data_IF_967967810747
#
_entry.id   IF_967967810747
#
_cell.length_a   1.000
_cell.length_b   1.000
_cell.length_c   1.000
_cell.angle_alpha   90.00
_cell.angle_beta   90.00
_cell.angle_gamma   90.00
#
_symmetry.space_group_name_H-M   'P 1'
#
loop_
_entity.id
_entity.type
_entity.pdbx_description
1 polymer ?
#
# COMPACT_ATOMS: atom_id res chain seq x y z
N UNK A 1 0.71 -21.39 15.49
CA UNK A 1 1.37 -21.93 13.66
C UNK A 1 2.45 -22.88 14.50
N UNK A 2 2.01 -24.06 13.75
CA UNK A 2 2.63 -25.03 13.69
C UNK A 2 4.29 -24.81 13.30
N UNK A 3 4.11 -24.23 11.97
CA UNK A 3 5.75 -24.23 11.37
C UNK A 3 6.02 -22.92 11.39
N UNK A 4 7.27 -22.66 11.34
CA UNK A 4 8.19 -21.65 10.68
C UNK A 4 8.03 -20.87 9.47
N UNK A 5 7.51 -19.51 9.27
CA UNK A 5 7.43 -19.12 7.76
C UNK A 5 8.16 -18.13 7.78
N UNK A 6 8.98 -17.94 6.31
CA UNK A 6 10.13 -16.69 6.22
C UNK A 6 9.49 -16.37 4.99
N UNK A 7 9.11 -14.79 4.96
CA UNK A 7 8.42 -13.84 4.11
C UNK A 7 9.83 -12.92 3.68
N UNK A 8 10.20 -12.77 2.85
CA UNK A 8 10.70 -11.80 1.77
C UNK A 8 9.57 -10.37 2.08
N UNK A 9 10.13 -9.35 1.98
CA UNK A 9 9.75 -7.93 1.51
C UNK A 9 10.22 -7.02 0.79
N UNK A 10 9.79 -5.92 0.02
CA UNK A 10 10.28 -5.19 -0.63
C UNK A 10 11.52 -4.18 0.19
N UNK A 11 12.78 -3.87 -0.55
CA UNK A 11 13.19 -2.68 0.99
C UNK A 11 14.45 -4.09 1.55
N UNK A 12 14.62 -4.90 0.93
CA UNK A 12 15.66 -6.34 1.59
C UNK A 12 14.90 -6.70 2.82
N UNK A 13 13.44 -6.39 3.38
CA UNK A 13 13.46 -6.85 4.67
C UNK A 13 13.29 -8.44 4.79
N UNK A 14 13.52 -9.30 6.11
CA UNK A 14 12.46 -10.14 5.88
C UNK A 14 12.28 -10.48 7.05
N UNK A 15 10.50 -11.30 6.95
CA UNK A 15 10.38 -11.19 8.68
C UNK A 15 9.73 -12.96 8.60
N UNK A 16 10.60 -13.51 10.04
CA UNK A 16 10.43 -14.42 10.31
C UNK A 16 8.78 -14.82 11.15
N UNK A 17 8.17 -15.74 10.84
CA UNK A 17 6.89 -16.24 12.05
C UNK A 17 7.32 -17.23 12.24
N UNK A 18 7.71 -17.46 13.65
CA UNK A 18 7.33 -19.01 14.53
C UNK A 18 6.62 -19.00 15.51
N UNK A 19 6.14 -20.46 15.74
CA UNK A 19 5.55 -20.83 17.09
C UNK A 19 6.62 -19.93 18.17
N UNK A 20 5.37 -19.55 19.44
CA UNK A 20 5.97 -19.06 20.43
C UNK A 20 6.40 -20.27 21.42
N UNK A 21 6.67 -21.23 20.98
CA UNK A 21 7.23 -22.14 21.98
C UNK A 21 8.93 -22.07 21.77
N UNK A 22 8.83 -21.76 20.44
CA UNK A 22 10.19 -21.94 19.71
C UNK A 22 11.10 -21.36 20.09
N UNK A 23 12.50 -21.47 20.09
CA UNK A 23 13.61 -20.73 20.74
C UNK A 23 14.26 -20.53 19.91
N UNK A 24 14.78 -19.30 19.96
CA UNK A 24 15.40 -17.93 18.96
C UNK A 24 16.52 -18.48 18.81
N UNK A 25 17.45 -19.20 18.81
CA UNK A 25 18.82 -19.97 18.54
C UNK A 25 18.11 -21.32 17.49
N UNK A 26 16.86 -21.59 17.69
CA UNK A 26 16.55 -22.79 16.94
C UNK A 26 16.05 -21.97 15.48
N UNK A 27 15.48 -20.59 16.01
CA UNK A 27 14.77 -19.94 14.12
C UNK A 27 15.90 -19.30 13.79
N UNK A 28 17.07 -19.09 14.42
CA UNK A 28 17.92 -18.51 13.76
C UNK A 28 18.35 -19.60 12.97
N UNK A 29 19.15 -20.65 13.34
CA UNK A 29 19.58 -22.08 12.89
C UNK A 29 18.63 -22.32 11.55
N UNK A 30 17.20 -22.10 11.49
CA UNK A 30 16.33 -22.45 10.34
C UNK A 30 16.79 -21.18 9.02
N UNK A 31 16.73 -19.86 9.82
CA UNK A 31 16.77 -18.82 8.77
C UNK A 31 18.40 -19.38 7.92
N UNK A 32 19.39 -19.47 8.59
CA UNK A 32 20.65 -19.72 8.38
C UNK A 32 20.70 -20.70 7.56
N UNK A 33 20.05 -21.67 7.70
CA UNK A 33 20.08 -22.74 6.54
C UNK A 33 19.42 -22.21 5.54
N UNK A 34 18.59 -21.76 5.42
CA UNK A 34 17.73 -20.84 4.21
C UNK A 34 18.23 -19.51 3.51
N UNK A 35 19.38 -19.83 4.08
CA UNK A 35 19.76 -17.87 3.82
C UNK A 35 20.29 -17.75 2.37
N UNK A 36 20.45 -18.92 1.66
CA UNK A 36 20.21 -18.53 -0.09
C UNK A 36 18.87 -18.89 -0.97
N UNK A 37 17.71 -19.37 -0.41
CA UNK A 37 16.47 -19.21 -0.56
C UNK A 37 16.15 -17.94 -0.36
N UNK A 38 16.38 -17.25 0.97
CA UNK A 38 16.18 -15.89 1.33
C UNK A 38 16.20 -14.61 -0.01
N UNK A 39 17.89 -15.37 0.08
CA UNK A 39 18.73 -14.33 -1.26
C UNK A 39 17.73 -14.71 -2.29
N UNK A 40 17.49 -15.89 -3.17
CA UNK A 40 16.66 -16.07 -4.07
C UNK A 40 15.27 -15.16 -4.16
N UNK A 41 14.51 -15.50 -3.06
CA UNK A 41 13.58 -14.25 -2.94
C UNK A 41 13.39 -13.35 -3.23
N UNK A 42 14.60 -12.33 -2.05
CA UNK A 42 14.50 -11.18 -2.40
C UNK A 42 15.02 -10.70 -4.04
N UNK A 43 16.02 -11.38 -4.72
CA UNK A 43 16.37 -11.36 -6.22
C UNK A 43 14.58 -10.99 -6.67
N UNK A 44 14.04 -11.92 -6.81
CA UNK A 44 12.65 -12.72 -7.67
C UNK A 44 11.81 -11.60 -7.51
N UNK A 45 11.97 -10.60 -5.61
CA UNK A 45 11.09 -9.39 -5.56
C UNK A 45 11.34 -8.54 -6.15
N UNK A 46 12.56 -7.72 -6.28
CA UNK A 46 13.18 -6.92 -6.52
C UNK A 46 13.29 -6.81 -8.27
N UNK A 47 13.42 -7.84 -8.78
CA UNK A 47 13.08 -7.80 -10.37
C UNK A 47 11.33 -7.58 -10.66
N UNK A 48 10.69 -8.35 -10.42
CA UNK A 48 9.15 -7.77 -9.97
C UNK A 48 9.15 -6.38 -9.51
N UNK A 49 9.78 -6.18 -8.99
CA UNK A 49 9.37 -4.20 -8.46
C UNK A 49 10.00 -3.41 -9.43
N UNK A 50 11.11 -3.77 -9.54
CA UNK A 50 11.77 -3.29 -11.24
C UNK A 50 11.02 -3.18 -12.43
N UNK A 51 10.61 -4.17 -12.60
CA UNK A 51 9.54 -4.68 -13.87
C UNK A 51 8.83 -3.62 -14.35
N UNK A 52 7.53 -3.45 -12.62
CA UNK A 52 6.47 -2.86 -12.70
C UNK A 52 7.20 -1.51 -12.64
N UNK A 53 8.01 -1.16 -11.70
CA UNK A 53 8.60 0.48 -11.98
C UNK A 53 8.69 1.21 -13.15
N UNK A 54 9.42 -0.19 -14.29
CA UNK A 54 9.75 0.36 -15.49
C UNK A 54 8.96 0.11 -16.40
N UNK A 55 7.47 -0.43 -15.96
CA UNK A 55 6.47 -0.37 -16.93
C UNK A 55 5.61 0.70 -17.19
N UNK A 56 5.51 1.21 -15.64
CA UNK A 56 4.75 2.28 -15.03
C UNK A 56 5.44 3.51 -14.00
N UNK A 57 6.24 3.93 -15.11
CA UNK A 57 6.44 5.28 -14.48
C UNK A 57 6.13 6.09 -14.15
N UNK A 58 6.47 6.75 -12.42
CA UNK A 58 6.10 8.04 -12.08
C UNK A 58 6.54 9.00 -11.79
N UNK A 59 6.30 10.51 -12.53
CA UNK A 59 6.83 11.55 -12.63
C UNK A 59 5.97 12.78 -12.69
N UNK A 60 6.98 13.95 -13.40
CA UNK A 60 6.12 15.42 -13.16
C UNK A 60 5.21 14.88 -14.92
N UNK A 61 4.51 14.99 -15.18
CA UNK A 61 3.08 15.20 -16.28
C UNK A 61 2.98 13.76 -16.02
N UNK A 62 2.77 12.89 -15.19
CA UNK A 62 2.39 11.30 -15.25
C UNK A 62 0.80 11.69 -14.92
N UNK A 63 0.04 10.61 -15.69
CA UNK A 63 -1.60 10.46 -15.50
C UNK A 63 -1.95 9.80 -14.30
N UNK A 64 -2.56 10.08 -13.08
CA UNK A 64 -3.05 9.58 -11.68
C UNK A 64 -4.59 9.74 -11.81
N UNK A 65 -4.75 8.08 -11.97
CA UNK A 65 -6.37 8.22 -11.55
C UNK A 65 -6.59 8.14 -10.02
N UNK A 66 -7.53 9.32 -9.66
CA UNK A 66 -8.49 9.26 -8.96
C UNK A 66 -9.68 9.60 -8.21
N UNK A 67 -10.87 8.66 -8.08
CA UNK A 67 -12.00 8.89 -8.12
C UNK A 67 -12.38 8.25 -9.87
N UNK A 68 -11.75 7.46 -10.54
CA UNK A 68 -11.98 7.62 -11.88
C UNK A 68 -11.91 8.26 -12.53
N UNK A 69 -11.40 9.90 -12.39
CA UNK A 69 -10.57 10.96 -13.29
C UNK A 69 -9.47 10.72 -12.84
N UNK A 70 -8.83 10.93 -14.30
CA UNK A 70 -7.90 10.86 -14.63
C UNK A 70 -6.78 11.87 -14.25
N UNK A 71 -5.70 12.17 -13.58
CA UNK A 71 -5.22 13.63 -13.56
C UNK A 71 -3.60 13.89 -14.07
N UNK A 72 -3.25 15.01 -13.96
CA UNK A 72 -2.03 14.96 -14.46
C UNK A 72 -1.05 15.64 -13.28
N UNK A 73 -0.07 14.84 -13.07
CA UNK A 73 0.72 15.10 -11.55
C UNK A 73 1.73 15.97 -11.57
N UNK A 74 1.57 16.96 -11.07
CA UNK A 74 2.67 18.48 -10.69
C UNK A 74 3.38 17.79 -9.28
N UNK A 75 4.51 18.02 -9.29
CA UNK A 75 5.43 17.91 -8.61
C UNK A 75 5.92 19.64 -7.98
N UNK A 76 5.84 19.33 -6.55
CA UNK A 76 6.50 20.30 -6.00
C UNK A 76 7.03 20.38 -4.54
N UNK A 77 8.23 21.32 -4.12
CA UNK A 77 9.42 21.19 -3.78
C UNK A 77 8.55 21.87 -2.42
N UNK A 78 8.61 21.28 -1.10
CA UNK A 78 8.09 21.76 0.13
C UNK A 78 8.33 20.68 1.01
N UNK A 79 8.45 21.18 2.48
CA UNK A 79 8.37 20.93 4.03
C UNK A 79 7.98 19.18 4.23
N UNK A 80 6.74 19.41 3.72
CA UNK A 80 5.88 18.34 4.21
C UNK A 80 5.28 17.67 3.14
N UNK A 81 4.88 16.35 2.95
CA UNK A 81 3.87 15.78 2.16
C UNK A 81 2.75 16.12 2.04
N UNK A 82 2.06 16.59 0.84
CA UNK A 82 0.76 16.90 0.62
C UNK A 82 0.25 16.82 -0.55
N UNK A 83 -1.19 16.34 -0.67
CA UNK A 83 -1.29 15.87 -1.94
C UNK A 83 -2.54 17.33 -1.98
N UNK A 84 -2.59 18.05 -3.39
CA UNK A 84 -4.15 19.08 -3.67
C UNK A 84 -4.65 18.19 -5.11
N UNK A 85 -5.90 18.36 -4.90
CA UNK A 85 -6.78 17.53 -6.19
C UNK A 85 -7.34 18.66 -7.01
N UNK A 86 -6.98 19.13 -8.07
CA UNK A 86 -7.88 19.89 -8.87
C UNK A 86 -9.00 18.76 -10.44
N UNK A 87 -9.40 20.04 -10.83
CA UNK A 87 -10.27 18.91 -11.80
C UNK A 87 -9.34 18.58 -12.48
N UNK A 88 -8.47 18.54 -13.22
CA UNK A 88 -7.43 18.02 -14.02
C UNK A 88 -6.04 17.59 -13.45
N UNK A 89 -5.96 18.30 -12.42
CA UNK A 89 -4.23 18.48 -11.87
C UNK A 89 -4.33 17.41 -10.64
N UNK A 90 -3.44 17.04 -10.10
CA UNK A 90 -2.79 16.65 -9.11
C UNK A 90 -1.58 17.17 -8.55
N UNK A 91 -1.70 18.00 -7.70
CA UNK A 91 -0.33 18.55 -7.12
C UNK A 91 0.64 17.46 -5.89
N UNK A 92 1.58 17.44 -6.06
CA UNK A 92 2.05 16.67 -5.09
C UNK A 92 3.45 17.18 -4.36
N UNK A 93 2.90 17.48 -3.19
CA UNK A 93 4.38 18.43 -2.60
C UNK A 93 4.94 17.23 -1.63
N UNK A 94 6.42 17.42 -1.90
CA UNK A 94 7.47 16.40 -1.15
C UNK A 94 8.62 16.75 -0.91
N UNK A 95 9.39 17.26 -0.10
CA UNK A 95 10.51 17.30 0.52
C UNK A 95 11.89 17.28 -1.21
N UNK A 96 11.93 16.18 -1.54
CA UNK A 96 12.88 15.33 -2.70
C UNK A 96 12.06 14.80 -3.63
N UNK A 97 11.37 15.48 -4.71
CA UNK A 97 11.21 14.91 -6.06
C UNK A 97 11.73 14.69 -7.11
N UNK A 98 13.10 14.50 -6.66
CA UNK A 98 13.87 13.98 -8.10
C UNK A 98 14.10 12.51 -7.97
N UNK A 99 13.58 12.00 -7.01
CA UNK A 99 13.29 10.01 -6.99
C UNK A 99 12.18 9.77 -7.42
N UNK A 100 12.39 8.91 -8.53
CA UNK A 100 10.84 8.12 -8.62
C UNK A 100 10.15 7.11 -7.40
N UNK A 101 11.11 6.69 -6.35
CA UNK A 101 10.76 5.93 -5.65
C UNK A 101 10.27 7.05 -4.32
N UNK A 102 10.90 8.09 -4.15
CA UNK A 102 10.75 9.17 -3.29
C UNK A 102 8.98 9.36 -3.65
N UNK A 103 8.74 9.97 -5.01
CA UNK A 103 7.58 10.22 -5.53
C UNK A 103 6.29 9.59 -5.43
N UNK A 104 6.76 7.95 -6.18
CA UNK A 104 5.94 6.89 -5.85
C UNK A 104 5.64 6.80 -4.25
N UNK A 105 6.18 6.90 -3.13
CA UNK A 105 5.79 6.51 -1.65
C UNK A 105 5.52 7.62 -1.08
N UNK A 106 5.31 8.98 -1.25
CA UNK A 106 4.47 10.14 -1.60
C UNK A 106 3.18 10.32 -1.79
N UNK A 107 3.15 9.52 -3.13
CA UNK A 107 1.42 9.34 -3.78
C UNK A 107 1.10 8.15 -3.12
N UNK A 108 1.76 7.43 -2.69
CA UNK A 108 0.85 5.79 -1.88
C UNK A 108 0.48 6.27 -0.26
N UNK A 109 1.50 7.00 0.20
CA UNK A 109 1.33 7.69 1.55
C UNK A 109 -0.10 8.65 1.65
N UNK A 110 -0.11 9.86 0.68
CA UNK A 110 -1.22 10.24 0.31
C UNK A 110 -2.74 9.97 -0.47
N UNK A 111 -2.20 9.28 -1.22
CA UNK A 111 -3.50 8.87 -1.61
C UNK A 111 -4.19 7.77 -1.01
N UNK A 112 -3.47 6.75 -0.21
CA UNK A 112 -4.04 6.06 1.04
C UNK A 112 -4.77 6.87 2.09
N UNK A 113 -4.01 8.06 2.18
CA UNK A 113 -5.14 8.91 3.54
C UNK A 113 -6.29 9.27 2.86
N UNK A 114 -6.64 9.74 1.76
CA UNK A 114 -7.63 10.49 1.03
C UNK A 114 -8.61 9.11 0.86
N UNK A 115 -7.79 8.20 0.56
CA UNK A 115 -9.01 6.93 0.25
C UNK A 115 -9.35 6.79 1.88
N UNK A 116 -8.72 6.40 2.61
CA UNK A 116 -9.51 6.27 4.02
C UNK A 116 -10.55 7.34 4.41
N UNK A 117 -10.25 8.89 4.43
CA UNK A 117 -11.12 10.16 4.36
C UNK A 117 -12.68 9.59 3.20
N UNK A 118 -11.96 9.36 2.34
CA UNK A 118 -13.58 9.07 1.38
C UNK A 118 -14.35 8.14 1.38
N UNK A 119 -13.37 6.43 1.97
CA UNK A 119 -14.11 5.52 2.36
C UNK A 119 -15.00 5.87 3.80
N UNK A 120 -14.43 6.38 4.87
CA UNK A 120 -15.69 6.84 5.58
C UNK A 120 -16.13 7.64 5.38
N UNK A 121 -16.30 8.80 4.85
CA UNK A 121 -17.32 9.40 4.16
C UNK A 121 -18.99 8.89 3.65
N UNK A 122 -18.13 7.72 2.54
CA UNK A 122 -19.06 6.48 2.51
C UNK A 122 -20.06 5.78 2.95
N UNK A 123 -19.00 5.41 4.28
CA UNK A 123 -19.54 4.54 5.17
C UNK A 123 -20.16 4.86 5.85
N UNK A 124 -20.18 6.31 6.49
CA UNK A 124 -21.33 7.19 7.16
C UNK A 124 -22.75 7.03 6.16
N UNK A 125 -22.94 7.25 4.79
CA UNK A 125 -23.91 7.46 3.88
C UNK A 125 -24.27 5.99 3.76
N UNK A 126 -23.58 5.09 3.73
CA UNK A 126 -24.67 3.71 3.28
C UNK A 126 -24.67 2.52 4.60
N UNK A 127 -23.97 2.79 5.41
CA UNK A 127 -23.99 2.02 6.85
C UNK A 127 -25.31 2.08 7.32
N UNK A 128 -26.18 2.74 7.07
CA UNK A 128 -27.15 3.56 7.78
C UNK A 128 -28.43 3.05 6.46
N UNK A 129 -28.18 2.70 5.48
CA UNK A 129 -29.04 2.44 4.36
C UNK A 129 -29.37 0.85 4.34
N UNK A 130 -28.52 0.01 4.98
CA UNK A 130 -28.29 -1.51 4.94
C UNK A 130 -28.68 -1.88 6.88
N UNK A 131 -29.00 -0.67 7.94
CA UNK A 131 -28.61 -1.08 9.05
C UNK A 131 -27.71 -1.94 9.97
N UNK A 132 -26.57 -1.75 9.06
CA UNK A 132 -25.25 -2.07 9.90
C UNK A 132 -24.32 -1.27 10.42
N UNK A 133 -23.79 -1.87 11.37
CA UNK A 133 -22.65 -0.82 11.91
C UNK A 133 -21.33 -1.15 11.43
N UNK A 134 -20.04 -0.76 11.91
CA UNK A 134 -18.86 -1.29 11.41
C UNK A 134 -18.02 -0.20 12.24
N UNK A 135 -16.52 -1.37 12.58
CA UNK A 135 -15.90 -0.93 13.98
C UNK A 135 -14.80 -0.18 13.03
N UNK A 136 -13.33 -0.78 13.43
CA UNK A 136 -12.06 0.20 12.73
C UNK A 136 -12.05 -0.27 11.26
N UNK A 137 -12.06 1.48 10.25
CA UNK A 137 -12.01 1.49 9.24
C UNK A 137 -10.07 1.61 9.08
N UNK A 138 -9.61 0.57 7.81
CA UNK A 138 -8.10 0.70 8.02
C UNK A 138 -8.21 0.35 6.20
N UNK A 139 -6.90 1.23 6.07
CA UNK A 139 -6.46 1.21 4.50
C UNK A 139 -5.02 0.66 3.89
N UNK A 140 -4.55 -0.18 4.14
CA UNK A 140 -3.77 -0.85 3.31
C UNK A 140 -3.90 -1.27 2.05
N UNK A 141 -2.40 -1.73 1.50
CA UNK A 141 -1.68 -2.31 0.21
C UNK A 141 -1.91 -3.79 0.61
N UNK A 142 -2.90 -4.25 0.19
CA UNK A 142 -3.27 -6.08 -0.36
C UNK A 142 -2.37 -6.59 -1.85
N UNK A 143 -2.23 -7.59 -1.73
CA UNK A 143 -1.86 -8.11 -3.23
C UNK A 143 -3.20 -9.28 -3.59
N UNK A 144 -4.11 -8.89 -2.59
CA UNK A 144 -4.99 -10.71 -3.35
C UNK A 144 -6.64 -10.43 -2.98
N UNK A 145 -6.41 -8.99 -2.17
CA UNK A 145 -8.10 -8.61 -2.32
C UNK A 145 -8.20 -7.13 -2.31
N UNK A 146 -9.17 -6.28 -2.46
CA UNK A 146 -9.99 -5.39 -2.46
C UNK A 146 -9.87 -4.72 -1.20
N UNK A 147 -11.04 -5.80 -0.26
CA UNK A 147 -11.09 -5.41 0.98
C UNK A 147 -11.49 -6.65 1.48
N UNK A 148 -11.65 -6.69 3.23
CA UNK A 148 -12.39 -7.52 3.70
C UNK A 148 -12.97 -6.54 5.21
N UNK A 149 -13.76 -7.81 5.66
CA UNK A 149 -14.58 -7.22 6.96
C UNK A 149 -14.43 -8.58 7.72
N UNK A 150 -13.62 -8.36 9.03
CA UNK A 150 -14.24 -9.10 10.30
C UNK A 150 -14.74 -9.57 11.20
N UNK A 151 -14.96 -10.38 11.40
CA UNK A 151 -16.56 -10.82 12.60
C UNK A 151 -16.91 -9.48 13.67
N UNK A 152 -15.97 -9.12 13.92
CA UNK A 152 -16.34 -7.55 14.96
C UNK A 152 -16.43 -6.86 14.07
N UNK A 153 -16.77 -6.46 12.60
CA UNK A 153 -17.20 -5.28 11.65
C UNK A 153 -16.01 -4.17 11.18
N UNK A 154 -14.52 -5.29 12.03
CA UNK A 154 -13.68 -4.03 11.29
C UNK A 154 -13.37 -4.22 9.71
N UNK A 155 -13.23 -3.15 9.36
CA UNK A 155 -13.03 -2.75 7.54
C UNK A 155 -11.50 -2.36 7.09
N UNK A 156 -11.20 -3.34 6.18
CA UNK A 156 -10.18 -3.15 5.74
C UNK A 156 -9.76 -3.05 3.94
N UNK A 157 -9.47 -1.99 3.48
CA UNK A 157 -9.83 -1.52 2.37
C UNK A 157 -8.33 -1.74 1.30
N UNK A 158 -8.10 -1.81 0.35
CA UNK A 158 -6.71 -1.45 -0.65
C UNK A 158 -7.18 -0.11 -1.01
N UNK A 159 -5.93 0.69 -0.93
CA UNK A 159 -6.14 2.05 -1.28
C UNK A 159 -6.06 2.45 -2.64
N UNK A 160 -5.63 1.33 -3.52
CA UNK A 160 -5.49 1.27 -5.08
C UNK A 160 -7.39 1.42 -5.28
N UNK A 161 -8.24 1.46 -4.48
CA UNK A 161 -9.65 1.65 -4.99
C UNK A 161 -9.84 3.28 -4.97
N UNK A 162 -9.24 4.00 -4.68
CA UNK A 162 -9.58 5.27 -4.96
C UNK A 162 -9.24 6.13 -6.58
N UNK A 163 -8.34 4.55 -6.92
CA UNK A 163 -8.34 5.13 -8.66
C UNK A 163 -10.11 5.01 -9.05
N UNK A 164 -10.63 3.95 -8.56
CA UNK A 164 -11.39 3.61 -9.40
C UNK A 164 -12.79 4.56 -9.09
N UNK A 165 -13.76 5.00 -9.80
CA UNK A 165 -14.70 5.88 -10.39
C UNK A 165 -15.56 5.33 -9.00
N UNK A 166 -16.73 6.21 -8.55
CA UNK A 166 -16.95 6.15 -7.34
C UNK A 166 -18.63 5.20 -7.23
N UNK A 167 -18.83 4.70 -8.19
CA UNK A 167 -19.61 3.97 -8.63
C UNK A 167 -19.23 2.33 -8.71
N UNK A 168 -18.12 2.16 -8.57
CA UNK A 168 -17.62 1.11 -8.77
C UNK A 168 -17.56 -0.16 -7.56
#
# INVERSE_FOLDING_TARGET
RRNVQIKALPGGETRVYAPAWMRLRDIDAIVSEKIDAIVRMHKVLDRAVNADHAAHPVGEGSLISVEGTPRKLHLQCGKRVSIKLSEDALELTLPRPESEESVRNALKQTLSQLALERFRERLNLYAPRISEDYGRVTVREQKTRWGSCSSKGNLNFNWKLIQAPPEA
#
